data_IF_903265651107
#
_entry.id   IF_903265651107
#
_cell.length_a   1.000
_cell.length_b   1.000
_cell.length_c   1.000
_cell.angle_alpha   90.00
_cell.angle_beta   90.00
_cell.angle_gamma   90.00
#
_symmetry.space_group_name_H-M   'P 1'
#
loop_
_entity.id
_entity.type
_entity.pdbx_description
1 polymer ?
#
# COMPACT_ATOMS: atom_id res chain seq x y z
N UNK A 1 -3.09 -13.80 -7.32
CA UNK A 1 -3.46 -12.85 -8.48
C UNK A 1 -2.04 -11.74 -8.69
N UNK A 2 -1.59 -12.00 -9.51
CA UNK A 2 -0.19 -11.22 -9.61
C UNK A 2 -0.83 -9.86 -9.85
N UNK A 3 0.24 -9.07 -9.20
CA UNK A 3 0.43 -7.60 -9.70
C UNK A 3 0.89 -7.39 -11.32
N UNK A 4 0.33 -6.94 -12.09
CA UNK A 4 0.72 -6.54 -13.30
C UNK A 4 2.37 -5.91 -13.07
N UNK A 5 3.06 -6.08 -13.77
CA UNK A 5 4.36 -5.59 -13.76
C UNK A 5 4.54 -4.08 -14.58
N UNK A 6 4.79 -3.53 -13.99
CA UNK A 6 5.18 -1.79 -14.31
C UNK A 6 6.44 -1.67 -15.37
N UNK A 7 5.59 -1.07 -16.60
CA UNK A 7 6.59 -0.91 -17.86
C UNK A 7 7.84 0.06 -17.47
N UNK A 8 7.63 0.79 -16.36
CA UNK A 8 8.56 2.01 -16.29
C UNK A 8 8.68 1.78 -14.83
N UNK A 9 9.96 1.92 -14.11
CA UNK A 9 10.15 1.66 -12.55
C UNK A 9 11.09 2.43 -12.64
N UNK A 10 11.35 4.01 -13.11
CA UNK A 10 11.91 5.16 -13.18
C UNK A 10 11.07 6.09 -13.35
N UNK A 11 10.93 6.75 -11.76
CA UNK A 11 9.92 8.04 -12.22
C UNK A 11 10.50 9.43 -11.70
N UNK A 12 10.59 10.51 -12.88
CA UNK A 12 10.22 12.10 -12.76
C UNK A 12 9.61 12.37 -12.25
N UNK A 13 9.05 12.58 -10.86
CA UNK A 13 8.44 13.32 -9.95
C UNK A 13 8.28 14.72 -9.64
N UNK A 14 7.23 15.62 -9.88
CA UNK A 14 7.13 16.73 -9.40
C UNK A 14 7.25 16.69 -7.85
N UNK A 15 7.71 18.08 -7.40
CA UNK A 15 8.41 18.06 -5.79
C UNK A 15 6.95 18.41 -5.28
N UNK A 16 6.21 18.95 -5.75
CA UNK A 16 4.52 19.09 -5.47
C UNK A 16 3.49 18.22 -5.17
N UNK A 17 4.19 17.54 -6.03
CA UNK A 17 3.25 16.00 -6.12
C UNK A 17 3.23 15.24 -4.64
N UNK A 18 1.94 15.69 -3.81
CA UNK A 18 1.20 14.11 -3.01
C UNK A 18 1.66 12.96 -3.30
N UNK A 19 1.45 12.38 -1.74
CA UNK A 19 1.66 10.23 -1.98
C UNK A 19 0.71 10.26 -3.19
N UNK A 20 -0.50 10.95 -2.29
CA UNK A 20 -2.29 10.21 -2.97
C UNK A 20 -2.10 10.61 -4.48
N UNK A 21 -1.63 11.59 -4.93
CA UNK A 21 -1.07 11.62 -6.42
C UNK A 21 -0.93 10.75 -6.87
N UNK A 22 0.66 10.83 -6.53
CA UNK A 22 1.77 9.75 -7.11
C UNK A 22 0.79 8.24 -7.09
N UNK A 23 0.56 8.02 -6.08
CA UNK A 23 -0.33 6.54 -6.06
C UNK A 23 -1.21 6.24 -7.28
N UNK A 24 -2.02 7.57 -7.86
CA UNK A 24 -3.09 7.49 -8.29
C UNK A 24 -2.35 7.38 -9.81
N UNK A 25 -1.23 8.07 -9.84
CA UNK A 25 -0.88 8.13 -11.40
C UNK A 25 -0.37 6.66 -11.59
N UNK A 26 0.55 5.80 -10.77
CA UNK A 26 1.37 4.58 -10.44
C UNK A 26 -0.55 3.91 -10.73
N UNK A 27 -0.96 4.07 -9.92
CA UNK A 27 -2.70 2.84 -10.46
C UNK A 27 -3.05 2.91 -11.73
N UNK A 28 -3.14 4.34 -12.77
CA UNK A 28 -3.41 4.34 -13.80
C UNK A 28 -2.54 3.64 -15.22
N UNK A 29 -0.93 3.67 -14.40
CA UNK A 29 -0.10 2.72 -15.17
C UNK A 29 -0.17 1.58 -14.68
N UNK A 30 -0.37 1.10 -14.07
CA UNK A 30 -0.31 -0.38 -13.67
C UNK A 30 -1.46 -1.37 -14.29
N UNK A 31 -2.59 -0.20 -15.14
CA UNK A 31 -3.85 -0.90 -15.95
C UNK A 31 -4.35 -1.91 -14.54
N UNK A 32 -4.29 -1.51 -13.16
CA UNK A 32 -5.02 -2.01 -12.37
C UNK A 32 -6.76 -2.20 -12.39
N UNK A 33 -7.26 -3.07 -12.26
CA UNK A 33 -8.74 -3.07 -12.32
C UNK A 33 -9.31 -2.61 -11.56
N UNK A 34 -10.83 -1.72 -10.41
CA UNK A 34 -11.17 -0.63 -10.17
C UNK A 34 -11.14 -1.89 -8.63
N UNK A 35 -11.15 -3.01 -8.59
CA UNK A 35 -11.12 -4.03 -7.73
C UNK A 35 -10.03 -4.25 -6.97
N UNK A 36 -8.96 -3.91 -7.78
CA UNK A 36 -7.46 -4.75 -7.69
C UNK A 36 -7.18 -2.84 -6.64
N UNK A 37 -6.11 -3.65 -5.20
CA UNK A 37 -5.86 -2.25 -4.53
C UNK A 37 -4.17 -2.64 -4.06
N UNK A 38 -3.46 -1.98 -3.89
CA UNK A 38 -2.25 -2.27 -4.22
C UNK A 38 -1.67 -0.81 -2.81
N UNK A 39 -0.62 -1.04 -2.30
CA UNK A 39 -0.05 -0.06 -1.52
C UNK A 39 1.36 -0.17 -1.77
N UNK A 40 2.02 1.00 -1.47
CA UNK A 40 3.01 1.66 -1.78
C UNK A 40 3.90 1.92 -1.05
N UNK A 41 4.99 1.43 -0.43
CA UNK A 41 6.48 1.93 0.93
C UNK A 41 7.52 2.50 0.33
N UNK A 42 7.78 3.43 0.94
CA UNK A 42 8.78 4.17 0.84
C UNK A 42 10.40 3.56 1.43
N UNK A 43 11.09 2.83 1.17
CA UNK A 43 12.61 2.84 2.05
C UNK A 43 11.65 1.55 3.00
N UNK A 44 10.95 0.91 2.59
CA UNK A 44 10.39 -0.14 3.59
C UNK A 44 9.48 0.48 4.76
N UNK A 45 9.15 1.24 4.35
CA UNK A 45 8.13 1.67 5.47
C UNK A 45 6.55 2.52 4.57
N UNK A 46 5.51 1.91 5.18
CA UNK A 46 4.07 2.60 4.74
C UNK A 46 3.94 3.60 5.01
N UNK A 47 3.53 3.92 4.18
CA UNK A 47 3.39 6.07 4.62
C UNK A 47 1.22 5.96 5.07
N UNK A 48 1.46 6.19 6.48
CA UNK A 48 0.07 6.13 7.44
C UNK A 48 -0.31 7.29 6.97
N UNK A 49 0.31 8.46 6.50
CA UNK A 49 -0.31 9.80 6.03
C UNK A 49 0.16 10.19 4.81
N UNK A 50 -0.82 10.61 3.28
CA UNK A 50 -0.82 10.34 2.48
C UNK A 50 -0.74 11.90 2.01
N UNK A 51 -0.71 12.68 2.71
CA UNK A 51 -0.54 14.18 2.54
C UNK A 51 0.91 14.63 2.30
N UNK A 52 1.38 14.31 2.39
CA UNK A 52 3.40 14.10 2.29
C UNK A 52 3.38 14.30 1.33
N UNK A 53 4.31 15.68 0.71
CA UNK A 53 5.00 15.90 -0.54
C UNK A 53 5.65 14.94 -1.31
N UNK A 54 6.31 14.94 -2.09
CA UNK A 54 7.22 14.09 -2.55
C UNK A 54 8.84 15.10 -2.22
N UNK A 55 8.89 15.95 -2.34
CA UNK A 55 9.97 16.90 -1.93
C UNK A 55 9.69 16.24 -0.43
N UNK A 56 8.90 16.49 0.50
CA UNK A 56 9.34 15.93 1.83
C UNK A 56 9.90 14.73 1.97
N UNK A 57 9.42 13.76 1.19
CA UNK A 57 9.45 12.27 1.05
C UNK A 57 11.33 12.31 0.32
N UNK A 58 11.76 13.23 -0.63
CA UNK A 58 12.75 12.93 -1.17
C UNK A 58 13.90 13.82 -0.03
N UNK A 59 13.54 14.54 0.43
CA UNK A 59 15.02 15.16 1.50
C UNK A 59 14.61 14.38 3.07
N UNK A 60 13.86 13.27 3.45
CA UNK A 60 13.77 12.16 4.56
C UNK A 60 14.03 11.13 3.79
N UNK A 61 13.72 10.44 2.95
CA UNK A 61 13.75 9.25 2.35
C UNK A 61 15.08 8.72 1.13
N UNK A 62 15.53 9.92 0.64
CA UNK A 62 17.03 9.50 -0.42
C UNK A 62 17.74 8.85 -0.16
N UNK A 63 18.60 7.91 -0.93
CA UNK A 63 19.80 7.28 -0.74
C UNK A 63 20.90 8.27 -1.34
N UNK A 64 22.26 7.66 -0.86
CA UNK A 64 23.41 8.59 -1.26
C UNK A 64 23.65 8.76 -2.38
N UNK A 65 22.93 7.65 -3.60
CA UNK A 65 22.74 7.99 -4.77
C UNK A 65 21.89 9.23 -5.32
N UNK A 66 21.47 9.59 -4.64
CA UNK A 66 19.96 10.69 -5.10
C UNK A 66 18.64 10.35 -5.66
N UNK A 67 18.59 8.96 -5.10
CA UNK A 67 17.14 8.38 -5.42
C UNK A 67 16.59 7.73 -4.46
N UNK A 68 15.17 7.65 -4.42
CA UNK A 68 14.10 7.44 -3.33
C UNK A 68 14.00 5.90 -4.12
N UNK A 69 13.68 4.97 -3.32
CA UNK A 69 13.26 3.36 -3.38
C UNK A 69 12.14 3.45 -3.15
N UNK A 70 11.06 2.87 -3.61
CA UNK A 70 10.21 2.72 -3.22
C UNK A 70 9.53 1.14 -3.97
N UNK A 71 9.06 0.25 -2.71
CA UNK A 71 8.41 -1.00 -3.40
C UNK A 71 6.79 -0.93 -3.07
N UNK A 72 6.27 -1.66 -4.06
CA UNK A 72 4.89 -2.02 -4.34
C UNK A 72 4.42 -3.10 -3.87
N UNK A 73 3.27 -3.20 -3.25
CA UNK A 73 2.71 -4.82 -2.59
C UNK A 73 1.08 -4.69 -3.25
N UNK A 74 0.73 -5.98 -3.62
CA UNK A 74 -1.05 -6.06 -3.81
C UNK A 74 -1.49 -5.99 -2.28
N UNK A 75 -2.68 -5.83 -2.06
CA UNK A 75 -3.53 -5.81 -1.46
C UNK A 75 -4.17 -7.04 -0.72
N UNK A 76 -4.09 -8.25 -1.46
CA UNK A 76 -3.99 -9.74 -1.41
C UNK A 76 -3.16 -10.42 -0.49
N UNK A 77 -2.17 -9.12 0.13
CA UNK A 77 -1.75 -9.74 1.66
C UNK A 77 -2.49 -9.60 2.48
N UNK A 78 -3.35 -8.69 2.35
CA UNK A 78 -4.44 -8.23 3.99
C UNK A 78 -5.37 -9.57 4.00
N UNK A 79 -5.75 -10.40 3.67
CA UNK A 79 -6.96 -11.28 3.44
C UNK A 79 -6.47 -12.53 4.46
N UNK A 80 -5.06 -12.42 4.98
CA UNK A 80 -4.96 -13.79 6.39
C UNK A 80 -4.51 -12.94 7.40
N UNK A 81 -5.54 -12.42 8.30
CA UNK A 81 -5.18 -11.89 9.28
C UNK A 81 -6.38 -11.78 10.47
N UNK A 82 -7.49 -12.44 9.81
CA UNK A 82 -8.69 -12.82 10.79
C UNK A 82 -8.27 -14.09 10.59
N UNK A 83 -7.28 -15.10 11.40
CA UNK A 83 -7.75 -16.04 12.52
C UNK A 83 -7.63 -15.71 13.29
N UNK A 84 -9.44 -15.98 13.74
CA UNK A 84 -9.53 -16.13 15.26
C UNK A 84 -8.85 -16.98 15.91
N UNK A 85 -8.12 -17.17 17.27
CA UNK A 85 -8.00 -17.71 18.09
C UNK A 85 -9.27 -18.65 18.34
N UNK A 86 -8.92 -20.10 17.69
CA UNK A 86 -10.22 -21.25 18.31
C UNK A 86 -9.30 -22.17 19.44
N UNK A 87 -8.91 -21.19 20.94
CA UNK A 87 -8.61 -22.17 22.11
C UNK A 87 -10.00 -22.19 22.41
N UNK A 88 -10.69 -23.60 22.11
CA UNK A 88 -11.97 -24.18 23.03
C UNK A 88 -11.90 -24.46 24.43
N UNK A 89 -12.65 -23.49 25.42
CA UNK A 89 -13.32 -24.32 26.79
C UNK A 89 -14.08 -23.63 27.30
N UNK A 90 -15.60 -23.82 27.37
CA UNK A 90 -15.99 -23.49 28.63
C UNK A 90 -17.06 -22.32 28.31
N UNK A 91 -18.62 -22.37 28.40
CA UNK A 91 -19.51 -21.76 28.72
C UNK A 91 -19.78 -20.69 28.38
N UNK A 92 -20.89 -20.65 27.54
CA UNK A 92 -22.41 -19.69 27.10
C UNK A 92 -22.48 -18.35 26.89
N UNK A 93 -23.04 -18.46 25.73
CA UNK A 93 -23.23 -17.09 25.34
C UNK A 93 -23.84 -17.22 23.57
N UNK A 94 -25.30 -17.76 23.94
CA UNK A 94 -26.34 -17.38 22.62
C UNK A 94 -25.28 -17.06 21.22
N UNK A 95 -26.18 -17.57 19.97
CA UNK A 95 -25.70 -17.24 18.06
C UNK A 95 -26.67 -16.00 17.97
N UNK A 96 -26.40 -14.61 17.82
CA UNK A 96 -27.05 -13.83 16.93
C UNK A 96 -27.42 -14.12 16.15
N UNK A 97 -28.80 -14.52 15.38
CA UNK A 97 -29.15 -14.45 13.87
C UNK A 97 -29.26 -13.20 13.32
N UNK A 98 -28.66 -12.46 12.42
CA UNK A 98 -29.31 -11.36 11.69
C UNK A 98 -31.18 -11.51 11.70
N UNK A 99 -31.72 -10.29 12.28
CA UNK A 99 -32.53 -9.53 11.18
C UNK A 99 -32.69 -8.51 11.56
#
# INVERSE_FOLDING_TARGET
MLLPSLDKTKFLVTQELTMTQFLSVIRSRMVLGATEAFYLLVNNRSFGSMNVTMAEIYRDYKDEDGFVYMTYASQMFGCLGSAAPKDGSSLGGRPCYPL
#
